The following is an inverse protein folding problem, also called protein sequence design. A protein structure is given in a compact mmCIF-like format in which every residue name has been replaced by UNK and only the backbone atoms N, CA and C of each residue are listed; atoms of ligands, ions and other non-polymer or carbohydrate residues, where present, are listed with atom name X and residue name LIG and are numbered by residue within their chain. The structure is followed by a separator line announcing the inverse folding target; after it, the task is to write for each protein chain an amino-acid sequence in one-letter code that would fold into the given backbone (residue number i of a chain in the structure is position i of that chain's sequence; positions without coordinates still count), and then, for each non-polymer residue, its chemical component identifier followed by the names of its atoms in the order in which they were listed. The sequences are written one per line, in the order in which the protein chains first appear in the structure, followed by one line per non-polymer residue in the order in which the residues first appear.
data_IF_084645081524
#
_entry.id   IF_084645081524
#
_cell.length_a   1.000
_cell.length_b   1.000
_cell.length_c   1.000
_cell.angle_alpha   90.00
_cell.angle_beta   90.00
_cell.angle_gamma   90.00
#
_symmetry.space_group_name_H-M   'P 1'
#
loop_
_entity.id
_entity.type
_entity.pdbx_description
1 polymer ?
#
# COMPACT_ATOMS: atom_id res chain seq x y z
N UNK A 1 0.40 8.36 4.61
CA UNK A 1 1.00 7.73 3.19
C UNK A 1 0.76 5.97 3.33
N UNK A 2 0.90 5.73 1.91
CA UNK A 2 0.20 4.34 1.46
C UNK A 2 1.53 3.59 1.56
N UNK A 3 1.61 2.53 1.64
CA UNK A 3 3.10 1.80 1.57
C UNK A 3 2.36 0.02 1.61
N UNK A 4 3.43 -0.53 1.27
CA UNK A 4 2.79 -1.85 1.30
C UNK A 4 4.55 -2.36 1.72
N UNK A 5 4.31 -3.54 2.51
CA UNK A 5 5.89 -4.27 2.81
C UNK A 5 5.22 -5.71 3.38
N UNK A 6 6.43 -6.51 3.06
CA UNK A 6 6.79 -7.89 3.20
C UNK A 6 7.23 -8.37 4.65
N UNK A 7 7.26 -9.40 5.45
CA UNK A 7 8.51 -9.45 6.41
C UNK A 7 9.39 -11.03 5.66
N UNK A 8 10.36 -10.11 5.09
CA UNK A 8 10.84 -11.32 4.98
C UNK A 8 11.79 -12.73 6.31
N UNK A 9 11.68 -13.97 5.39
CA UNK A 9 12.30 -14.99 6.54
C UNK A 9 13.43 -15.31 6.40
N UNK A 10 14.32 -15.39 7.70
CA UNK A 10 15.85 -15.90 8.10
C UNK A 10 16.32 -14.88 9.23
N UNK A 11 15.42 -13.56 9.17
CA UNK A 11 15.84 -12.68 10.26
C UNK A 11 15.07 -12.48 11.54
N UNK A 12 15.06 -12.58 12.72
CA UNK A 12 14.17 -12.02 13.67
C UNK A 12 13.05 -11.01 13.33
N UNK A 13 13.58 -9.96 12.65
CA UNK A 13 12.78 -8.99 12.01
C UNK A 13 13.34 -8.77 10.73
N UNK A 14 12.56 -9.02 9.74
CA UNK A 14 13.60 -8.35 8.29
C UNK A 14 12.35 -7.73 7.31
N UNK A 15 11.98 -6.03 7.64
CA UNK A 15 10.60 -5.48 6.77
C UNK A 15 11.48 -4.76 5.47
N UNK A 16 11.03 -5.88 4.67
CA UNK A 16 10.95 -4.68 3.11
C UNK A 16 9.71 -4.06 2.75
N UNK A 17 10.20 -2.89 2.56
CA UNK A 17 9.03 -2.00 1.34
C UNK A 17 9.22 -2.63 0.23
N UNK A 18 7.86 -2.36 -0.90
CA UNK A 18 7.46 -3.19 -1.89
C UNK A 18 6.55 -2.64 -2.65
N UNK A 19 6.30 -2.58 -3.60
CA UNK A 19 5.45 -1.77 -4.36
C UNK A 19 4.22 -1.86 -3.57
N UNK A 20 2.97 -1.07 -3.70
CA UNK A 20 1.60 -1.50 -2.99
C UNK A 20 1.18 -2.69 -3.88
N UNK A 21 0.28 -3.94 -3.66
CA UNK A 21 -0.24 -4.88 -4.03
C UNK A 21 0.69 -6.07 -4.28
N UNK A 22 2.01 -5.78 -3.92
CA UNK A 22 2.72 -6.85 -3.99
C UNK A 22 3.61 -7.35 -2.20
N UNK A 23 2.96 -6.63 -1.18
CA UNK A 23 3.23 -6.54 0.05
C UNK A 23 2.10 -7.63 0.64
N UNK A 24 2.66 -7.70 2.12
CA UNK A 24 1.16 -8.36 3.35
C UNK A 24 0.67 -7.52 3.70
N UNK A 25 0.33 -6.00 4.11
CA UNK A 25 -0.21 -5.28 4.51
C UNK A 25 -2.01 -4.93 4.04
N UNK A 26 -2.45 -5.46 5.32
CA UNK A 26 -3.82 -5.43 4.51
C UNK A 26 -4.78 -4.22 4.24
N UNK A 27 -4.48 -3.43 2.70
CA UNK A 27 -4.35 -2.78 2.69
C UNK A 27 -6.06 -2.20 2.52
N UNK A 28 -6.83 -2.63 1.88
CA UNK A 28 -8.17 -2.46 1.99
C UNK A 28 -8.84 -2.27 3.63
N UNK A 29 -8.56 -3.00 4.77
CA UNK A 29 -8.92 -2.31 6.02
C UNK A 29 -8.24 -1.27 6.61
N UNK A 30 -6.95 -0.81 6.11
CA UNK A 30 -7.02 0.92 6.49
C UNK A 30 -7.18 1.73 5.53
N UNK A 31 -7.94 1.45 4.67
CA UNK A 31 -8.62 2.21 3.44
C UNK A 31 -10.08 2.50 3.86
N UNK A 32 -10.74 1.78 4.65
CA UNK A 32 -12.11 1.43 5.00
C UNK A 32 -12.35 2.45 6.32
N UNK A 33 -11.08 2.05 7.48
CA UNK A 33 -10.87 2.78 8.14
C UNK A 33 -10.45 4.25 8.21
N UNK A 34 -9.52 4.70 7.40
CA UNK A 34 -9.55 5.69 6.85
C UNK A 34 -10.74 6.68 6.42
N UNK A 35 -11.33 6.12 5.85
CA UNK A 35 -12.36 6.65 4.68
C UNK A 35 -13.91 6.64 6.09
N UNK A 36 -13.68 5.84 7.00
CA UNK A 36 -14.80 6.16 8.38
C UNK A 36 -14.42 6.97 9.30
N UNK A 37 -12.69 7.21 9.42
CA UNK A 37 -12.40 8.44 9.56
C UNK A 37 -12.30 9.99 9.68
N UNK A 38 -12.14 9.86 8.47
CA UNK A 38 -12.46 11.42 7.48
C UNK A 38 -12.17 10.92 6.04
N UNK A 39 -13.76 11.19 5.57
CA UNK A 39 -13.71 10.79 4.06
C UNK A 39 -13.17 11.46 3.01
N UNK A 40 -12.79 12.80 3.63
CA UNK A 40 -11.86 14.23 2.71
C UNK A 40 -10.49 14.06 3.51
N UNK A 41 -9.79 12.51 3.91
CA UNK A 41 -8.58 12.82 4.17
C UNK A 41 -7.88 11.96 3.08
N UNK A 42 -6.76 13.18 2.43
CA UNK A 42 -5.89 12.85 1.61
C UNK A 42 -4.89 12.04 1.74
N UNK A 43 -5.10 10.93 1.09
CA UNK A 43 -4.14 9.56 0.82
C UNK A 43 -2.67 10.21 -0.17
N UNK A 44 -1.77 9.42 0.10
CA UNK A 44 -0.53 9.43 -0.82
C UNK A 44 0.36 8.32 -0.71
N UNK A 45 0.39 7.87 -2.32
CA UNK A 45 0.70 6.51 -2.49
C UNK A 45 2.51 6.81 -2.38
N UNK A 46 3.54 6.38 -1.33
CA UNK A 46 4.91 6.51 -1.17
C UNK A 46 5.84 5.87 -1.95
N UNK A 47 6.93 6.08 -2.20
CA UNK A 47 7.83 4.86 -2.45
C UNK A 47 7.97 4.84 -3.85
N UNK A 48 7.89 5.61 -4.57
CA UNK A 48 7.82 5.14 -6.57
C UNK A 48 8.97 5.99 -6.86
N UNK A 49 9.59 4.88 -7.42
CA UNK A 49 10.93 5.82 -8.47
C UNK A 49 10.89 6.67 -9.61
N UNK A 50 9.67 6.09 -10.03
CA UNK A 50 9.32 6.85 -11.58
C UNK A 50 7.69 6.39 -11.57
N UNK A 51 7.14 7.29 -12.85
CA UNK A 51 5.99 7.28 -12.89
C UNK A 51 5.23 5.99 -13.80
N UNK A 52 6.09 5.01 -13.89
CA UNK A 52 5.52 4.04 -14.21
C UNK A 52 5.49 3.13 -13.02
N UNK A 53 6.06 2.84 -12.04
CA UNK A 53 5.75 2.17 -10.44
C UNK A 53 4.55 3.03 -10.27
N UNK A 54 4.68 4.66 -10.28
CA UNK A 54 3.27 5.27 -9.40
C UNK A 54 2.20 4.58 -10.66
N UNK A 55 1.82 4.40 -12.01
CA UNK A 55 0.44 3.77 -12.13
C UNK A 55 0.45 2.73 -12.08
N UNK A 56 1.51 1.40 -11.70
CA UNK A 56 1.37 0.60 -11.03
C UNK A 56 0.70 -0.06 -9.97
N UNK A 57 1.20 0.99 -8.67
CA UNK A 57 0.89 1.12 -7.43
C UNK A 57 -0.98 1.76 -7.45
N UNK A 58 -0.92 2.98 -8.36
CA UNK A 58 -2.32 2.97 -8.22
C UNK A 58 -3.38 1.98 -9.27
N UNK A 59 -2.92 1.13 -9.86
CA UNK A 59 -3.54 0.34 -10.37
C UNK A 59 -4.04 -0.99 -9.37
N UNK A 60 -3.07 -1.36 -8.52
CA UNK A 60 -3.09 -1.95 -7.76
C UNK A 60 -3.85 -1.75 -6.21
N UNK A 61 -3.75 -0.43 -5.75
CA UNK A 61 -4.50 -0.03 -4.94
C UNK A 61 -6.43 -0.27 -5.61
N UNK A 62 -6.38 0.17 -7.15
CA UNK A 62 -8.18 0.11 -7.37
C UNK A 62 -8.38 -0.92 -7.63
N UNK A 63 -7.80 -2.36 -8.00
CA UNK A 63 -7.78 -3.56 -7.47
C UNK A 63 -7.81 -4.16 -6.30
N UNK A 64 -7.17 -3.76 -5.75
CA UNK A 64 -7.53 -4.05 -4.15
C UNK A 64 -8.91 -3.44 -3.56
N UNK A 65 -9.76 -2.40 -4.04
CA UNK A 65 -10.22 -1.64 -3.62
C UNK A 65 -11.57 -1.95 -4.82
N UNK A 66 -11.90 -2.65 -5.77
CA UNK A 66 -12.82 -3.05 -6.33
C UNK A 66 -13.23 -4.42 -5.80
N UNK A 67 -12.27 -5.29 -5.29
CA UNK A 67 -12.40 -6.76 -4.99
C UNK A 67 -12.85 -7.22 -3.13
#
# INVERSE_FOLDING_TARGET
HVKDCRLDVGLTVAIREVLLGEGEVPIRYYMDQINQLDPDMPVLLEHLPDMDAYRLAKKNLDDILEG
#
